data_IF_137194154428
#
_entry.id   IF_137194154428
#
_cell.length_a   1.000
_cell.length_b   1.000
_cell.length_c   1.000
_cell.angle_alpha   90.00
_cell.angle_beta   90.00
_cell.angle_gamma   90.00
#
_symmetry.space_group_name_H-M   'P 1'
#
loop_
_entity.id
_entity.type
_entity.pdbx_description
1 polymer ?
#
# COMPACT_ATOMS: atom_id res chain seq x y z
N UNK A 1 -10.41 -16.26 26.35
CA UNK A 1 -10.29 -15.75 24.75
C UNK A 1 -8.88 -14.73 24.93
N UNK A 2 -7.82 -15.60 25.27
CA UNK A 2 -6.43 -14.43 25.28
C UNK A 2 -6.49 -13.80 23.87
N UNK A 3 -6.21 -12.21 23.78
CA UNK A 3 -6.00 -10.90 22.74
C UNK A 3 -4.81 -11.44 22.87
N UNK A 4 -3.59 -11.49 22.12
CA UNK A 4 -2.04 -11.78 21.80
C UNK A 4 -1.95 -10.27 21.71
N UNK A 5 -1.04 -9.80 23.14
CA UNK A 5 -1.12 -8.13 23.24
C UNK A 5 0.75 -8.27 22.59
N UNK A 6 0.14 -7.66 21.30
CA UNK A 6 1.99 -7.36 20.60
C UNK A 6 2.49 -6.51 21.52
N UNK A 7 3.86 -7.03 22.67
CA UNK A 7 4.60 -5.61 22.59
C UNK A 7 5.18 -5.28 21.87
N UNK A 8 4.98 -3.94 21.90
CA UNK A 8 6.14 -2.99 20.28
C UNK A 8 7.32 -3.34 21.47
N UNK A 9 8.40 -4.44 20.64
CA UNK A 9 9.45 -4.04 20.89
C UNK A 9 10.40 -2.94 19.91
N UNK A 10 11.12 -2.41 20.23
CA UNK A 10 11.58 -0.71 20.04
C UNK A 10 12.22 -1.15 18.50
N UNK A 11 11.45 -1.03 16.93
CA UNK A 11 11.81 -1.64 15.87
C UNK A 11 12.38 -0.28 15.48
N UNK A 12 13.37 -0.14 14.38
CA UNK A 12 14.34 0.73 14.05
C UNK A 12 13.25 1.63 13.22
N UNK A 13 13.08 2.77 13.39
CA UNK A 13 12.52 3.76 12.19
C UNK A 13 12.81 3.57 10.91
N UNK A 14 11.60 3.17 9.91
CA UNK A 14 12.39 2.87 8.54
C UNK A 14 12.10 4.09 7.51
N UNK A 15 12.97 5.09 7.56
CA UNK A 15 12.50 6.13 6.34
C UNK A 15 11.48 6.08 5.30
N UNK A 16 10.96 6.93 5.06
CA UNK A 16 9.79 6.15 3.78
C UNK A 16 9.53 7.71 3.08
N UNK A 17 9.05 7.89 2.01
CA UNK A 17 8.22 9.18 1.14
C UNK A 17 7.33 8.39 0.50
N UNK A 18 6.20 9.41 0.89
CA UNK A 18 5.10 9.33 0.12
C UNK A 18 4.63 9.59 -1.36
N UNK A 19 4.52 8.70 -2.45
CA UNK A 19 3.83 8.90 -3.47
C UNK A 19 2.84 9.54 -3.68
N UNK A 20 2.84 10.30 -4.15
CA UNK A 20 1.60 11.91 -4.87
C UNK A 20 0.61 10.68 -5.38
N UNK A 21 -0.75 10.96 -4.95
CA UNK A 21 -1.70 10.52 -5.42
C UNK A 21 -1.77 10.82 -7.15
N UNK A 22 -1.09 12.00 -7.62
CA UNK A 22 -1.06 12.48 -8.76
C UNK A 22 -0.13 12.04 -9.51
N UNK A 23 1.10 11.48 -8.61
CA UNK A 23 2.79 11.46 -9.18
C UNK A 23 2.71 10.54 -10.80
N UNK A 24 1.73 9.25 -10.60
CA UNK A 24 1.53 8.49 -11.76
C UNK A 24 -0.24 8.43 -12.02
N UNK A 25 0.07 8.08 -13.49
CA UNK A 25 -1.80 8.20 -14.32
C UNK A 25 -2.23 7.00 -14.49
N UNK A 26 -2.26 5.99 -13.29
CA UNK A 26 -2.48 4.67 -12.53
C UNK A 26 -3.35 4.56 -11.84
N UNK A 27 -4.08 3.53 -11.58
CA UNK A 27 -5.25 3.34 -10.73
C UNK A 27 -4.84 2.05 -10.20
N UNK A 28 -4.58 1.29 -9.08
CA UNK A 28 -4.70 -0.42 -8.50
C UNK A 28 -5.70 -1.32 -9.28
N UNK A 29 -5.51 -2.38 -9.80
CA UNK A 29 -5.95 -2.80 -10.29
C UNK A 29 -7.30 -3.77 -9.63
N UNK A 30 -8.41 -3.99 -10.24
CA UNK A 30 -9.36 -5.06 -10.05
C UNK A 30 -8.79 -6.14 -8.73
N UNK A 31 -9.39 -6.21 -7.98
CA UNK A 31 -9.05 -7.30 -6.91
C UNK A 31 -10.44 -8.08 -6.39
N UNK A 32 -10.66 -9.23 -5.59
CA UNK A 32 -11.39 -9.97 -4.77
C UNK A 32 -12.09 -9.03 -3.77
N UNK A 33 -13.29 -8.34 -4.14
CA UNK A 33 -14.07 -7.73 -2.86
C UNK A 33 -14.62 -8.50 -2.10
N UNK A 34 -14.09 -9.89 -1.96
CA UNK A 34 -14.30 -10.63 -0.48
C UNK A 34 -12.88 -9.79 0.41
N UNK A 35 -11.38 -9.18 0.17
CA UNK A 35 -10.76 -8.97 0.61
C UNK A 35 -11.23 -7.08 0.96
N UNK A 36 -11.56 -6.57 1.67
CA UNK A 36 -11.55 -5.04 2.24
C UNK A 36 -10.45 -4.40 1.81
N UNK A 37 -9.46 -4.75 2.20
CA UNK A 37 -8.08 -4.17 2.08
C UNK A 37 -7.54 -4.74 1.12
N UNK A 38 -6.17 -4.19 0.55
CA UNK A 38 -5.55 -4.44 -0.85
C UNK A 38 -4.06 -4.03 -0.10
N UNK A 39 -3.19 -4.68 -0.03
CA UNK A 39 -1.63 -5.03 0.50
C UNK A 39 -0.77 -4.81 0.10
N UNK A 40 0.03 -4.71 -0.82
CA UNK A 40 1.76 -5.27 -1.75
C UNK A 40 2.57 -4.59 -1.02
N UNK A 41 3.89 -5.43 -1.18
CA UNK A 41 5.35 -5.27 -1.05
C UNK A 41 6.24 -5.30 -3.29
N UNK A 42 6.31 -4.29 -3.67
CA UNK A 42 6.51 -3.98 -4.81
C UNK A 42 7.94 -3.70 -4.36
N UNK A 43 9.42 -4.96 -5.47
CA UNK A 43 10.39 -4.48 -5.16
C UNK A 43 10.63 -4.78 -6.77
N UNK A 44 10.02 -4.74 -7.67
CA UNK A 44 9.98 -5.02 -9.12
C UNK A 44 8.85 -4.48 -10.11
N UNK A 45 9.98 -3.99 -11.33
CA UNK A 45 8.47 -2.82 -12.27
C UNK A 45 7.88 -4.26 -12.96
N UNK A 46 8.16 -5.67 -12.81
CA UNK A 46 6.84 -6.17 -12.95
C UNK A 46 5.81 -6.35 -11.60
N UNK A 47 6.18 -6.44 -10.93
CA UNK A 47 5.55 -6.18 -9.57
C UNK A 47 4.43 -5.53 -9.24
N UNK A 48 5.12 -4.03 -10.21
CA UNK A 48 4.17 -2.73 -10.01
C UNK A 48 3.41 -2.82 -11.22
N UNK A 49 3.50 -3.43 -12.38
CA UNK A 49 2.91 -3.72 -13.74
C UNK A 49 1.56 -4.56 -13.04
N UNK A 50 1.49 -5.75 -12.33
CA UNK A 50 0.45 -6.71 -11.82
C UNK A 50 -0.05 -6.09 -10.84
N UNK A 51 0.46 -4.57 -10.18
CA UNK A 51 -0.71 -4.08 -9.04
C UNK A 51 -1.23 -3.21 -10.05
N UNK A 52 -0.57 -2.33 -10.34
CA UNK A 52 -1.30 -0.85 -11.13
C UNK A 52 -1.25 -1.01 -12.79
N UNK A 53 -2.61 -0.68 -13.17
CA UNK A 53 -2.73 -0.64 -14.53
C UNK A 53 -2.83 0.77 -15.18
N UNK A 54 -2.34 1.36 -16.24
CA UNK A 54 -2.28 2.31 -16.69
C UNK A 54 -3.93 3.30 -17.47
N UNK A 55 -3.86 4.78 -16.76
CA UNK A 55 -5.28 4.91 -16.93
C UNK A 55 -4.85 6.24 -17.83
N UNK A 56 -4.75 6.10 -19.63
CA UNK A 56 -4.59 6.85 -20.45
C UNK A 56 -5.49 7.72 -20.88
N UNK A 57 -5.72 9.26 -20.65
CA UNK A 57 -6.56 9.99 -20.92
C UNK A 57 -6.15 11.01 -22.08
N UNK A 58 -6.62 11.46 -22.93
CA UNK A 58 -5.86 12.57 -24.23
C UNK A 58 -5.36 13.26 -23.41
N UNK A 59 -4.35 13.93 -23.75
CA UNK A 59 -3.79 15.09 -23.35
C UNK A 59 -2.80 15.15 -22.20
N UNK A 60 -2.77 13.31 -21.60
CA UNK A 60 -1.65 12.97 -20.54
C UNK A 60 -0.22 12.99 -20.33
N UNK A 61 0.26 13.81 -20.23
CA UNK A 61 2.02 14.15 -20.65
C UNK A 61 2.79 13.22 -18.49
N UNK A 62 2.19 12.88 -18.06
CA UNK A 62 2.50 12.13 -17.01
C UNK A 62 3.05 10.86 -16.83
N UNK A 63 4.41 10.41 -16.30
CA UNK A 63 4.33 8.77 -16.40
C UNK A 63 3.42 7.71 -15.86
N UNK A 64 3.37 6.31 -16.26
CA UNK A 64 2.25 5.37 -15.85
C UNK A 64 2.87 4.35 -15.33
N UNK A 65 3.85 4.55 -14.31
CA UNK A 65 4.70 4.07 -13.40
C UNK A 65 6.23 5.04 -13.42
N UNK A 66 6.68 4.31 -11.80
CA UNK A 66 8.59 4.85 -11.91
C UNK A 66 9.04 4.26 -13.24
N UNK A 67 10.44 5.07 -13.08
CA UNK A 67 11.10 4.88 -13.78
C UNK A 67 11.60 2.97 -13.60
N UNK A 68 12.09 2.64 -13.78
CA UNK A 68 12.69 0.76 -13.70
C UNK A 68 13.80 0.83 -12.10
N UNK A 69 14.77 1.79 -12.57
CA UNK A 69 16.15 2.28 -12.13
C UNK A 69 15.95 2.64 -10.38
N UNK A 70 14.52 3.55 -9.97
CA UNK A 70 14.16 3.50 -8.72
C UNK A 70 13.79 1.80 -8.19
N UNK A 71 13.80 0.86 -8.79
CA UNK A 71 13.69 -0.46 -7.83
C UNK A 71 15.06 -0.87 -7.59
N UNK A 72 16.16 -0.73 -8.13
CA UNK A 72 17.37 -0.51 -7.49
C UNK A 72 17.82 -0.94 -6.39
N UNK A 73 17.54 0.38 -5.71
CA UNK A 73 17.74 1.02 -4.59
C UNK A 73 16.39 1.51 -3.59
N UNK A 74 14.93 1.13 -4.25
CA UNK A 74 13.97 1.30 -3.36
C UNK A 74 12.85 0.42 -3.68
N UNK A 75 11.93 0.03 -2.47
CA UNK A 75 10.74 -0.32 -2.74
C UNK A 75 9.69 0.15 -2.74
N UNK A 76 8.36 -0.23 -3.15
CA UNK A 76 6.82 0.55 -3.45
C UNK A 76 6.15 -0.44 -2.14
N UNK A 77 5.79 -0.01 -0.86
CA UNK A 77 4.88 -0.93 0.03
C UNK A 77 3.78 0.02 -0.23
N UNK A 78 2.22 -0.90 -0.59
CA UNK A 78 0.95 -0.42 -0.91
C UNK A 78 -0.26 -0.71 -0.15
N UNK A 79 -0.97 -0.20 0.38
CA UNK A 79 -2.30 -0.25 1.08
C UNK A 79 -3.33 0.53 0.12
N UNK A 80 -4.56 -0.59 -0.17
CA UNK A 80 -5.31 0.30 -0.76
C UNK A 80 -7.05 0.42 -0.24
N UNK A 81 -7.58 0.53 0.02
CA UNK A 81 -9.06 0.19 0.51
C UNK A 81 -9.73 0.68 -0.62
N UNK A 82 -11.20 0.13 -1.01
CA UNK A 82 -12.52 0.45 -1.23
C UNK A 82 -13.12 1.33 -0.49
N UNK A 83 -13.56 2.55 -1.19
CA UNK A 83 -14.36 3.54 0.16
C UNK A 83 -15.36 4.02 -1.16
N UNK A 84 -15.94 5.14 -0.20
CA UNK A 84 -16.81 5.85 -0.83
C UNK A 84 -16.00 7.42 -1.20
N UNK A 85 -16.49 7.83 -2.18
CA UNK A 85 -15.87 8.84 -2.89
C UNK A 85 -14.98 10.20 -1.54
N UNK A 86 -13.87 10.52 -1.85
CA UNK A 86 -14.24 11.23 -0.26
C UNK A 86 -14.47 13.04 -1.28
N UNK A 87 -14.49 13.91 -0.77
CA UNK A 87 -14.60 15.28 -1.40
C UNK A 87 -13.22 15.20 -1.51
N UNK A 88 -13.47 16.99 -2.08
CA UNK A 88 -11.45 16.81 -2.80
C UNK A 88 -11.15 17.86 -1.38
N UNK A 89 -9.68 16.92 -1.45
CA UNK A 89 -8.77 17.43 -0.03
C UNK A 89 -8.91 16.15 1.14
N UNK A 90 -10.08 15.77 0.80
CA UNK A 90 -10.66 14.92 2.21
C UNK A 90 -9.22 14.10 2.39
N UNK A 91 -8.39 14.11 3.52
CA UNK A 91 -7.38 12.62 4.00
C UNK A 91 -7.90 11.89 4.39
N UNK A 92 -8.04 10.48 3.99
CA UNK A 92 -8.81 9.69 4.56
C UNK A 92 -7.94 8.06 5.28
N UNK A 93 -6.60 8.55 4.57
CA UNK A 93 -5.03 7.57 4.57
C UNK A 93 -4.45 8.50 5.32
N UNK A 94 -3.56 8.17 6.76
CA UNK A 94 -2.67 8.81 6.94
C UNK A 94 -1.77 7.75 7.42
N UNK A 95 -0.72 7.74 6.91
CA UNK A 95 0.80 7.36 7.90
C UNK A 95 0.99 7.20 9.24
N UNK A 96 0.97 6.70 10.05
CA UNK A 96 1.46 6.88 11.39
C UNK A 96 3.03 6.81 11.67
N UNK A 97 3.74 5.74 11.19
CA UNK A 97 4.89 5.47 11.02
C UNK A 97 5.17 4.40 10.02
N UNK A 98 6.25 3.43 10.00
CA UNK A 98 6.83 2.72 9.64
C UNK A 98 8.29 1.88 10.51
N UNK A 99 7.88 1.00 11.03
CA UNK A 99 9.41 0.17 11.95
C UNK A 99 9.70 -1.09 11.25
N UNK A 100 10.82 -1.43 11.37
CA UNK A 100 12.02 -2.34 11.41
C UNK A 100 12.10 -2.94 12.82
N UNK A 101 11.63 -4.72 12.73
CA UNK A 101 12.29 -5.49 13.80
C UNK A 101 12.40 -6.84 12.97
N UNK A 102 13.93 -7.20 12.94
CA UNK A 102 14.37 -8.76 12.97
C UNK A 102 13.34 -9.04 11.97
N UNK A 103 13.41 -8.24 10.64
CA UNK A 103 12.77 -8.47 8.91
C UNK A 103 11.60 -8.64 9.33
N UNK A 104 10.85 -7.94 10.09
CA UNK A 104 9.53 -7.80 9.50
C UNK A 104 9.24 -5.97 9.64
N UNK A 105 8.65 -5.42 8.59
CA UNK A 105 8.21 -3.97 8.51
C UNK A 105 6.66 -4.12 9.35
N UNK A 106 6.66 -3.21 10.12
CA UNK A 106 5.41 -3.08 10.59
C UNK A 106 4.44 -1.47 10.22
N UNK A 107 3.80 -1.46 9.34
CA UNK A 107 3.30 0.05 8.86
C UNK A 107 1.63 -0.24 9.72
N UNK A 108 2.28 1.59 10.36
CA UNK A 108 0.97 1.66 11.37
C UNK A 108 0.55 2.91 10.52
N UNK A 109 -1.21 3.18 9.78
CA UNK A 109 -2.15 3.69 9.39
C UNK A 109 -3.12 4.04 9.99
N UNK A 110 -3.79 5.40 10.14
CA UNK A 110 -5.19 5.88 10.67
C UNK A 110 -6.31 5.93 9.78
N UNK A 111 -6.94 5.13 9.76
CA UNK A 111 -8.13 4.95 8.56
C UNK A 111 -9.41 5.90 9.09
N UNK A 112 -9.66 6.93 8.39
CA UNK A 112 -11.51 7.39 8.31
C UNK A 112 -12.44 7.31 7.24
N UNK A 113 -13.20 6.61 7.67
CA UNK A 113 -14.23 6.77 6.62
C UNK A 113 -14.49 8.02 5.49
N UNK A 114 -14.85 8.12 4.49
CA UNK A 114 -15.36 9.85 3.87
C UNK A 114 -16.50 10.23 4.77
N UNK A 115 -16.73 11.02 5.29
CA UNK A 115 -17.79 12.32 6.04
C UNK A 115 -19.41 12.17 4.98
N UNK A 116 -19.00 12.03 3.26
CA UNK A 116 -20.27 12.10 2.88
C UNK A 116 -20.51 10.36 2.34
N UNK A 117 -21.34 10.24 2.38
CA UNK A 117 -22.35 8.70 1.95
C UNK A 117 -22.49 9.20 0.36
N UNK A 118 -22.18 8.61 -0.98
CA UNK A 118 -21.37 8.69 -2.08
C UNK A 118 -22.10 7.31 -2.66
N UNK A 119 -22.68 7.79 -3.84
CA UNK A 119 -23.09 6.71 -4.97
C UNK A 119 -22.28 6.08 -5.32
N UNK A 120 -20.91 5.86 -5.74
CA UNK A 120 -20.07 5.45 -6.18
C UNK A 120 -19.04 5.20 -5.39
N UNK A 121 -18.15 4.78 -4.99
CA UNK A 121 -17.22 3.97 -4.56
C UNK A 121 -15.75 3.99 -5.57
N UNK A 122 -14.66 4.30 -4.89
CA UNK A 122 -13.17 4.44 -5.59
C UNK A 122 -12.30 3.90 -4.54
N UNK A 123 -11.74 3.63 -5.23
CA UNK A 123 -9.66 2.86 -4.76
C UNK A 123 -9.20 4.01 -3.64
N UNK A 124 -8.79 4.31 -2.78
CA UNK A 124 -7.83 4.92 -2.41
C UNK A 124 -6.87 4.58 -2.01
N UNK A 125 -5.66 4.92 -2.23
CA UNK A 125 -4.19 4.23 -2.21
C UNK A 125 -2.96 4.77 -1.44
N UNK A 126 -2.26 4.34 -0.35
CA UNK A 126 -1.27 4.91 0.36
C UNK A 126 -0.07 4.30 -0.39
N UNK A 127 0.45 5.06 -0.54
CA UNK A 127 1.89 4.47 -1.29
C UNK A 127 3.41 5.14 -0.93
N UNK A 128 4.15 4.05 -0.32
CA UNK A 128 5.17 4.30 0.47
C UNK A 128 6.29 3.90 -0.55
N UNK A 129 7.39 4.57 -0.72
CA UNK A 129 9.04 4.28 -1.28
C UNK A 129 9.43 4.47 0.16
N UNK A 130 10.08 3.30 0.38
CA UNK A 130 11.32 2.56 1.14
C UNK A 130 12.64 2.48 1.02
N UNK A 131 13.92 2.57 1.12
CA UNK A 131 15.21 1.98 0.87
C UNK A 131 15.06 0.43 0.86
N UNK A 132 15.46 -0.33 0.10
CA UNK A 132 15.63 -1.36 -0.53
C UNK A 132 16.17 -2.61 0.73
N UNK A 133 15.52 -3.12 1.16
CA UNK A 133 16.20 -3.96 1.96
C UNK A 133 15.68 -5.79 2.05
N UNK A 134 16.10 -6.65 2.74
CA UNK A 134 15.60 -7.91 2.76
C UNK A 134 14.03 -7.93 3.94
N UNK A 135 13.14 -8.34 3.04
CA UNK A 135 11.98 -8.36 4.13
C UNK A 135 11.17 -9.38 4.23
N UNK A 136 11.20 -10.34 5.17
CA UNK A 136 10.53 -11.27 5.77
C UNK A 136 9.44 -11.27 5.50
N UNK A 137 8.92 -10.45 6.30
CA UNK A 137 7.55 -10.01 6.70
C UNK A 137 6.84 -8.65 6.70
N UNK A 138 5.54 -8.19 6.20
CA UNK A 138 5.62 -6.68 6.34
C UNK A 138 4.00 -6.90 7.58
N UNK A 139 3.82 -6.62 8.45
CA UNK A 139 2.36 -6.44 9.48
C UNK A 139 2.14 -5.13 8.91
N UNK A 140 0.40 -4.67 8.74
CA UNK A 140 -0.04 -3.83 8.27
C UNK A 140 -1.47 -3.66 9.53
N UNK A 141 -0.97 -2.30 10.42
CA UNK A 141 -1.71 -1.85 10.88
C UNK A 141 -3.27 -0.32 10.98
N UNK A 142 -3.98 -1.21 10.47
CA UNK A 142 -4.95 0.18 10.80
C UNK A 142 -5.47 0.55 11.83
N UNK A 143 -5.68 1.85 12.50
CA UNK A 143 -5.83 2.14 13.44
C UNK A 143 -5.55 1.67 14.93
N UNK A 144 -4.10 1.10 14.43
CA UNK A 144 -3.97 0.35 15.97
C UNK A 144 -4.56 -1.41 15.91
N UNK A 145 -5.27 -1.94 14.60
CA UNK A 145 -5.72 -3.06 14.80
C UNK A 145 -4.98 -3.67 13.33
N UNK A 146 -4.66 -4.99 13.53
CA UNK A 146 -3.98 -5.76 12.51
C UNK A 146 -5.04 -5.76 11.30
N UNK A 147 -4.58 -5.56 10.10
CA UNK A 147 -5.58 -5.74 9.19
C UNK A 147 -5.36 -6.71 7.80
N UNK A 148 -3.70 -7.14 8.05
CA UNK A 148 -3.05 -8.03 7.08
C UNK A 148 -1.36 -8.08 7.40
N UNK A 149 -0.94 -9.69 6.42
CA UNK A 149 0.34 -9.49 6.94
C UNK A 149 0.72 -10.25 5.60
N UNK A 150 2.00 -9.36 5.29
CA UNK A 150 2.41 -10.25 3.79
C UNK A 150 3.87 -11.07 4.34
N UNK A 151 4.38 -12.27 3.28
CA UNK A 151 5.51 -12.99 3.71
C UNK A 151 6.73 -12.60 2.11
N UNK A 152 6.89 -12.05 1.88
CA UNK A 152 7.41 -11.64 0.24
C UNK A 152 8.88 -12.81 0.43
N UNK A 153 9.37 -13.45 1.08
CA UNK A 153 10.01 -14.12 1.32
C UNK A 153 9.56 -15.65 0.95
N UNK A 154 8.24 -15.88 1.05
CA UNK A 154 7.59 -17.20 0.93
C UNK A 154 6.54 -16.68 -0.39
N UNK A 155 7.16 -15.84 -1.21
CA UNK A 155 6.07 -14.98 -2.45
C UNK A 155 4.98 -14.90 -2.37
N UNK A 156 4.74 -14.75 -0.81
CA UNK A 156 3.44 -13.70 -0.50
C UNK A 156 3.73 -12.44 -0.50
N UNK A 157 3.57 -11.64 -1.58
CA UNK A 157 4.03 -10.33 -1.72
C UNK A 157 2.89 -9.18 -1.79
N UNK A 158 1.22 -10.26 -2.15
CA UNK A 158 0.42 -8.98 -2.02
C UNK A 158 -0.63 -9.56 -1.47
N UNK A 159 -1.76 -9.17 -0.93
CA UNK A 159 -3.41 -9.47 -1.01
C UNK A 159 -3.88 -8.84 -1.00
N UNK A 160 -5.24 -9.06 -1.71
CA UNK A 160 -5.57 -10.37 -2.43
C UNK A 160 -4.06 -10.17 -3.48
N UNK A 161 -3.92 -11.72 -4.00
CA UNK A 161 -2.29 -11.88 -5.10
C UNK A 161 -3.23 -11.08 -6.54
N UNK A 162 -2.47 -10.09 -7.00
CA UNK A 162 -2.63 -9.72 -8.45
C UNK A 162 -3.51 -10.52 -9.52
N UNK A 163 -4.57 -9.68 -9.96
CA UNK A 163 -4.70 -10.82 -11.04
C UNK A 163 -4.05 -11.44 -12.28
N UNK A 164 -3.86 -12.66 -12.98
CA UNK A 164 -3.28 -13.08 -13.43
C UNK A 164 -3.33 -13.21 -14.91
N UNK A 165 -2.56 -12.22 -15.68
CA UNK A 165 -2.27 -11.54 -16.99
C UNK A 165 -2.12 -12.42 -17.97
#
# INVERSE_FOLDING_TARGET
>A
MVAARWASAAGDDVPFQMIGRNEYRNFVANWDDSHAVFMALIRTPSEYAAVFHPAPVAGNTKPFAPAPELFDDQMILVVSRVVGAPADGERILTVRGLESDGGTLTLRYDFAPPAAATTFTVKEVLQLRIPRREVERVRVLENDVPVGELRPAEGVWSIPPPPKR
#
